data_IF_166597001986
#
_entry.id   IF_166597001986
#
_cell.length_a   1.000
_cell.length_b   1.000
_cell.length_c   1.000
_cell.angle_alpha   90.00
_cell.angle_beta   90.00
_cell.angle_gamma   90.00
#
_symmetry.space_group_name_H-M   'P 1'
#
loop_
_entity.id
_entity.type
_entity.pdbx_description
1 polymer ?
#
# COMPACT_ATOMS: atom_id res chain seq x y z
N UNK A 1 -30.47 -13.20 -11.32
CA UNK A 1 -29.00 -12.44 -11.48
C UNK A 1 -28.31 -12.00 -9.98
N UNK A 2 -28.42 -12.20 -8.75
CA UNK A 2 -27.70 -11.53 -7.48
C UNK A 2 -26.29 -10.52 -8.11
N UNK A 3 -26.56 -9.36 -8.13
CA UNK A 3 -25.21 -8.38 -8.26
C UNK A 3 -24.08 -8.58 -7.14
N UNK A 4 -23.58 -9.51 -7.58
CA UNK A 4 -22.68 -10.24 -6.24
C UNK A 4 -21.47 -8.65 -5.54
N UNK A 5 -21.65 -7.99 -4.58
CA UNK A 5 -20.65 -6.90 -4.76
C UNK A 5 -19.89 -7.24 -4.59
N UNK A 6 -18.79 -6.27 -5.39
CA UNK A 6 -17.62 -6.96 -6.11
C UNK A 6 -16.51 -6.63 -4.87
N UNK A 7 -15.68 -7.63 -4.44
CA UNK A 7 -14.66 -7.06 -3.42
C UNK A 7 -13.83 -5.63 -4.14
N UNK A 8 -13.83 -4.46 -3.11
CA UNK A 8 -12.98 -3.56 -3.69
C UNK A 8 -11.53 -3.70 -3.37
N UNK A 9 -10.65 -4.34 -3.61
CA UNK A 9 -9.22 -4.56 -3.45
C UNK A 9 -8.86 -2.94 -3.74
N UNK A 10 -8.37 -2.43 -2.22
CA UNK A 10 -8.22 -1.23 -2.49
C UNK A 10 -6.67 -1.26 -1.87
N UNK A 11 -5.71 -0.63 -2.17
CA UNK A 11 -4.17 -0.22 -2.51
C UNK A 11 -4.16 1.04 -1.57
N UNK A 12 -3.35 2.03 -0.97
CA UNK A 12 -3.29 3.44 -0.38
C UNK A 12 -1.65 3.82 -0.51
N UNK A 13 -1.77 4.59 -1.35
CA UNK A 13 -0.06 5.05 -1.29
C UNK A 13 -0.32 6.33 -0.88
N UNK A 14 0.78 6.84 0.07
CA UNK A 14 0.94 7.99 0.59
C UNK A 14 1.87 8.19 -0.18
N UNK A 15 2.12 9.66 -0.31
CA UNK A 15 2.83 10.88 -1.27
C UNK A 15 3.20 11.60 -0.34
N UNK A 16 4.47 12.27 0.26
CA UNK A 16 4.95 12.92 0.86
C UNK A 16 6.46 14.02 0.34
N UNK A 17 6.05 15.14 0.28
CA UNK A 17 6.77 16.50 0.07
C UNK A 17 6.71 17.51 0.57
N UNK A 18 8.09 18.50 0.99
CA UNK A 18 7.59 19.50 1.26
C UNK A 18 7.15 20.53 0.55
N UNK A 19 6.63 21.71 0.89
CA UNK A 19 6.07 22.53 0.12
C UNK A 19 6.63 23.42 -1.28
N UNK A 20 7.98 23.61 -1.59
CA UNK A 20 8.87 23.84 -2.44
C UNK A 20 8.90 22.45 -3.41
N UNK A 21 8.26 21.22 -3.24
CA UNK A 21 8.79 19.86 -3.54
C UNK A 21 9.94 19.84 -4.09
N UNK A 22 11.12 20.23 -3.50
CA UNK A 22 12.23 19.98 -3.73
C UNK A 22 12.98 18.72 -2.54
N UNK A 23 12.10 18.47 -1.58
CA UNK A 23 12.61 16.88 -0.95
C UNK A 23 11.17 16.44 -0.64
N UNK A 24 11.34 15.50 -1.64
CA UNK A 24 10.64 14.19 -1.88
C UNK A 24 10.95 12.98 -1.21
N UNK A 25 9.71 12.36 -0.07
CA UNK A 25 10.01 11.06 0.26
C UNK A 25 9.49 9.54 -0.92
N UNK A 26 10.22 8.50 -0.73
CA UNK A 26 9.63 7.44 -1.27
C UNK A 26 7.87 7.70 -0.60
N UNK A 27 7.46 6.56 -1.82
CA UNK A 27 6.18 6.92 -1.87
C UNK A 27 5.40 5.65 -1.00
N UNK A 28 4.97 5.84 -0.07
CA UNK A 28 4.53 4.83 1.35
C UNK A 28 3.60 3.74 0.84
N UNK A 29 3.21 2.66 0.79
CA UNK A 29 2.08 1.25 0.68
C UNK A 29 1.94 1.18 1.46
N UNK A 30 0.21 1.41 1.16
CA UNK A 30 -0.73 0.72 3.01
C UNK A 30 -1.39 -0.38 2.39
N UNK A 31 -1.38 -1.52 2.77
CA UNK A 31 -2.05 -2.61 2.29
C UNK A 31 -2.24 -3.71 3.61
N UNK A 32 -3.11 -4.27 3.62
CA UNK A 32 -4.07 -5.64 4.09
C UNK A 32 -3.02 -6.90 4.91
N UNK A 33 -2.45 -7.11 3.10
CA UNK A 33 -1.94 -8.76 3.60
C UNK A 33 0.03 -7.92 4.13
N UNK A 34 0.48 -8.71 5.19
CA UNK A 34 2.03 -8.79 5.26
C UNK A 34 3.14 -8.85 4.25
N UNK A 35 2.21 -10.31 3.45
CA UNK A 35 2.93 -10.85 2.41
C UNK A 35 2.50 -10.99 0.98
N UNK A 36 1.71 -9.73 0.13
CA UNK A 36 1.25 -10.01 -0.89
C UNK A 36 1.68 -10.97 -1.81
N UNK A 37 0.30 -11.36 -2.72
CA UNK A 37 0.93 -12.31 -3.84
C UNK A 37 1.42 -11.69 -4.76
N UNK A 38 1.61 -10.83 -5.12
CA UNK A 38 2.61 -9.88 -6.48
C UNK A 38 3.84 -10.01 -5.98
N UNK A 39 4.28 -9.99 -4.71
CA UNK A 39 5.39 -10.30 -4.02
C UNK A 39 6.25 -11.05 -4.51
N UNK A 40 5.42 -12.15 -4.81
CA UNK A 40 5.40 -14.17 -4.79
C UNK A 40 5.73 -14.29 -3.32
N UNK A 41 4.57 -13.40 -2.21
CA UNK A 41 4.81 -13.78 -1.02
C UNK A 41 6.17 -13.38 -0.20
N UNK A 42 6.92 -12.59 -0.96
CA UNK A 42 8.35 -12.26 -0.28
C UNK A 42 7.52 -10.70 0.50
N UNK A 43 8.54 -10.59 1.98
CA UNK A 43 8.60 -9.46 2.32
C UNK A 43 8.47 -8.30 1.48
N UNK A 44 7.87 -7.47 1.67
CA UNK A 44 8.13 -5.82 1.29
C UNK A 44 8.92 -5.36 1.04
N UNK A 45 10.11 -5.18 2.40
CA UNK A 45 11.15 -5.14 2.86
C UNK A 45 12.30 -5.48 1.86
N UNK A 46 11.94 -6.54 0.98
CA UNK A 46 13.08 -7.14 0.25
C UNK A 46 12.81 -6.53 -0.98
N UNK A 47 12.31 -5.57 -1.57
CA UNK A 47 12.01 -4.90 -2.60
C UNK A 47 11.97 -3.50 -1.64
N UNK A 48 13.10 -2.27 -2.33
CA UNK A 48 13.27 -1.28 -1.57
C UNK A 48 11.68 -0.17 -1.39
N UNK A 49 11.01 -0.84 -1.13
CA UNK A 49 9.38 -0.26 -1.34
C UNK A 49 9.18 0.11 0.43
N UNK A 50 9.29 1.33 0.82
CA UNK A 50 8.54 1.72 1.30
C UNK A 50 7.01 0.81 2.11
N UNK A 51 7.01 0.02 2.44
CA UNK A 51 5.21 -1.05 3.05
C UNK A 51 5.13 -1.23 4.38
N UNK A 52 3.74 -0.79 4.38
CA UNK A 52 3.18 -1.21 6.19
C UNK A 52 2.07 -1.89 5.53
N UNK A 53 1.93 -2.64 6.62
CA UNK A 53 0.51 -4.02 6.79
C UNK A 53 -0.06 -3.35 7.63
N UNK A 54 -1.70 -2.82 7.50
CA UNK A 54 -2.20 -2.96 8.55
C UNK A 54 -3.76 -3.61 8.10
N UNK A 55 -4.65 -4.14 9.07
CA UNK A 55 -5.96 -5.07 8.94
C UNK A 55 -7.00 -4.39 8.44
N UNK A 56 -6.75 -3.18 7.90
CA UNK A 56 -7.97 -2.24 7.49
C UNK A 56 -7.19 -1.32 6.23
N UNK A 57 -6.19 -1.36 5.79
CA UNK A 57 -5.59 -1.24 4.44
C UNK A 57 -5.58 0.34 4.16
N UNK A 58 -5.75 1.15 5.42
CA UNK A 58 -5.93 2.77 5.83
C UNK A 58 -4.70 3.00 7.07
N UNK A 59 -4.87 4.23 7.17
CA UNK A 59 -4.09 4.94 8.21
C UNK A 59 -4.91 4.80 9.41
N UNK A 60 -4.52 3.85 10.24
CA UNK A 60 -5.03 4.04 11.57
C UNK A 60 -4.43 4.28 12.39
#
# INVERSE_FOLDING_TARGET
>A
MSEKKTNKFRITIAFATNATGTKKLNPLFIKKFKKPCFFKNAPASFKKIYYHENKKAWMT
#
